data_IF_697572919768
#
_entry.id   IF_697572919768
#
_cell.length_a   1.000
_cell.length_b   1.000
_cell.length_c   1.000
_cell.angle_alpha   90.00
_cell.angle_beta   90.00
_cell.angle_gamma   90.00
#
_symmetry.space_group_name_H-M   'P 1'
#
loop_
_entity.id
_entity.type
_entity.pdbx_description
1 polymer ?
#
# COMPACT_ATOMS: atom_id res chain seq x y z
N UNK A 1 16.25 14.87 -8.65
CA UNK A 1 15.18 15.46 -8.38
C UNK A 1 13.32 14.06 -8.55
N UNK A 2 13.00 13.77 -9.64
CA UNK A 2 11.91 13.28 -9.87
C UNK A 2 12.28 11.56 -9.16
N UNK A 3 13.36 11.12 -9.19
CA UNK A 3 13.49 9.31 -8.31
C UNK A 3 13.69 9.93 -6.77
N UNK A 4 13.72 10.89 -5.93
CA UNK A 4 13.78 10.77 -4.52
C UNK A 4 12.40 10.93 -4.18
N UNK A 5 11.40 11.69 -4.82
CA UNK A 5 10.21 12.11 -4.36
C UNK A 5 9.59 10.59 -4.89
N UNK A 6 9.68 9.92 -5.62
CA UNK A 6 9.20 8.41 -6.11
C UNK A 6 9.47 7.75 -4.85
N UNK A 7 10.43 7.61 -4.36
CA UNK A 7 10.96 6.71 -3.03
C UNK A 7 10.47 6.99 -1.84
N UNK A 8 10.46 8.78 -1.83
CA UNK A 8 9.66 9.19 -0.27
C UNK A 8 7.87 8.38 -0.89
N UNK A 9 7.76 8.94 -1.95
CA UNK A 9 5.97 8.29 -2.29
C UNK A 9 6.09 6.91 -2.01
N UNK A 10 6.97 5.71 -2.27
CA UNK A 10 6.87 4.23 -1.85
C UNK A 10 6.87 4.23 -0.72
N UNK A 11 7.79 4.79 -0.01
CA UNK A 11 7.90 4.87 1.76
C UNK A 11 6.53 5.29 2.43
N UNK A 12 5.86 6.05 1.84
CA UNK A 12 4.49 6.38 2.69
C UNK A 12 3.60 5.90 2.27
N UNK A 13 3.67 5.06 1.08
CA UNK A 13 2.42 3.89 0.90
C UNK A 13 2.56 2.77 1.21
N UNK A 14 3.77 1.91 1.83
CA UNK A 14 4.35 0.90 2.49
C UNK A 14 3.99 1.08 3.92
N UNK A 15 4.01 2.50 4.76
CA UNK A 15 3.85 2.94 5.65
C UNK A 15 2.23 2.80 5.86
N UNK A 16 1.34 3.39 5.18
CA UNK A 16 0.22 2.98 5.13
C UNK A 16 -0.61 2.05 4.68
N UNK A 17 -0.24 1.03 4.20
CA UNK A 17 -0.19 -0.30 4.22
C UNK A 17 -0.40 -1.24 5.21
N UNK A 18 1.04 -1.11 5.73
CA UNK A 18 1.67 -1.51 6.91
C UNK A 18 0.55 -1.24 8.16
N UNK A 19 -0.15 0.32 8.23
CA UNK A 19 -1.43 0.59 8.94
C UNK A 19 -2.51 -0.02 8.82
N UNK A 20 -2.97 -0.22 7.96
CA UNK A 20 -3.99 -0.87 7.48
C UNK A 20 -4.36 -2.53 7.39
N UNK A 21 -2.86 -3.43 7.41
CA UNK A 21 -2.77 -4.37 7.96
C UNK A 21 -2.84 -4.75 9.55
N UNK A 22 -2.48 -3.69 10.45
CA UNK A 22 -2.72 -3.34 11.55
C UNK A 22 -4.10 -3.42 12.01
N UNK A 23 -4.95 -2.80 11.18
CA UNK A 23 -6.38 -2.68 11.22
C UNK A 23 -6.91 -3.89 10.70
N UNK A 24 -6.72 -4.77 9.44
CA UNK A 24 -6.75 -5.44 9.35
C UNK A 24 -7.25 -7.12 10.59
N UNK A 25 -5.81 -6.80 11.12
CA UNK A 25 -5.58 -8.29 12.04
C UNK A 25 -6.53 -7.73 13.16
N UNK A 26 -6.63 -5.89 13.40
CA UNK A 26 -7.10 -6.02 15.13
C UNK A 26 -8.69 -5.76 14.64
N UNK A 27 -9.28 -5.90 13.23
CA UNK A 27 -10.42 -5.60 13.45
C UNK A 27 -11.64 -7.37 12.86
N UNK A 28 -10.55 -8.50 12.65
CA UNK A 28 -11.23 -9.59 12.57
C UNK A 28 -12.10 -9.71 13.47
N UNK A 29 -12.49 -9.22 14.81
CA UNK A 29 -13.43 -10.39 15.41
C UNK A 29 -14.28 -8.94 15.86
N UNK A 30 -14.59 -7.82 15.24
CA UNK A 30 -15.09 -6.35 15.94
C UNK A 30 -15.89 -5.59 15.07
N UNK A 31 -15.45 -5.98 13.45
CA UNK A 31 -16.62 -4.66 12.23
C UNK A 31 -17.36 -5.78 11.30
N UNK A 32 -17.83 -5.38 10.43
CA UNK A 32 -19.24 -6.03 9.57
C UNK A 32 -18.16 -6.39 8.35
N UNK A 33 -18.56 -7.38 7.68
CA UNK A 33 -18.05 -8.16 6.62
C UNK A 33 -17.67 -7.25 5.69
N UNK A 34 -18.39 -5.75 5.67
CA UNK A 34 -18.23 -4.60 4.65
C UNK A 34 -17.15 -3.77 4.58
N UNK A 35 -17.00 -3.27 6.08
CA UNK A 35 -15.56 -3.02 6.46
C UNK A 35 -14.63 -3.46 6.55
N UNK A 36 -14.40 -5.43 6.61
CA UNK A 36 -13.46 -6.10 6.59
C UNK A 36 -12.74 -5.77 4.78
N UNK A 37 -13.75 -6.30 3.92
CA UNK A 37 -14.04 -5.96 2.05
C UNK A 37 -13.19 -5.02 2.03
N UNK A 38 -13.88 -3.56 2.35
CA UNK A 38 -13.68 -2.61 2.26
C UNK A 38 -11.58 -2.35 2.32
N UNK A 39 -11.68 -2.79 3.51
CA UNK A 39 -9.54 -2.71 4.00
C UNK A 39 -9.27 -3.64 3.20
N UNK A 40 -9.54 -4.82 2.76
CA UNK A 40 -9.13 -5.68 1.82
C UNK A 40 -8.82 -5.33 0.85
N UNK A 41 -9.50 -4.42 0.12
CA UNK A 41 -9.60 -3.46 -1.20
C UNK A 41 -8.63 -2.61 -1.39
N UNK A 42 -8.56 -1.84 -0.27
CA UNK A 42 -7.15 -1.20 -0.22
C UNK A 42 -6.52 -1.81 -0.50
N UNK A 43 -5.63 -2.75 0.59
CA UNK A 43 -4.29 -3.29 0.66
C UNK A 43 -4.19 -4.02 -0.67
N UNK A 44 -4.99 -4.27 -1.15
CA UNK A 44 -4.61 -4.98 -2.80
C UNK A 44 -4.39 -3.38 -3.59
N UNK A 45 -4.88 -2.21 -3.76
CA UNK A 45 -4.93 -1.43 -4.58
C UNK A 45 -3.67 -1.01 -4.28
N UNK A 46 -2.56 -1.69 -2.88
CA UNK A 46 -1.37 -0.39 -2.40
C UNK A 46 -0.69 -1.32 -3.13
N UNK A 47 -0.95 -2.49 -3.41
CA UNK A 47 0.37 -3.15 -3.82
C UNK A 47 0.61 -3.63 -4.94
N UNK A 48 -0.86 -3.18 -5.81
CA UNK A 48 -0.60 -3.09 -7.09
C UNK A 48 0.25 -1.53 -7.34
N UNK A 49 0.06 -0.39 -6.61
CA UNK A 49 0.57 0.64 -6.99
C UNK A 49 2.25 0.44 -6.41
N UNK A 50 2.57 0.16 -5.48
CA UNK A 50 3.86 -0.22 -5.24
C UNK A 50 4.17 -0.90 -5.69
N UNK A 51 4.41 -1.80 -6.44
CA UNK A 51 4.69 -2.56 -7.33
C UNK A 51 4.96 -1.85 -8.78
N UNK A 52 3.97 -0.99 -9.30
CA UNK A 52 3.92 -0.32 -10.61
C UNK A 52 5.42 0.42 -9.94
N UNK A 53 5.22 1.58 -9.05
CA UNK A 53 5.84 2.48 -9.10
C UNK A 53 7.45 2.09 -9.04
N UNK A 54 8.01 0.33 -7.82
CA UNK A 54 9.05 -0.02 -8.15
C UNK A 54 9.56 -0.40 -9.28
N UNK A 55 8.44 -0.80 -10.27
CA UNK A 55 8.74 -1.20 -11.48
C UNK A 55 9.23 -0.12 -12.42
N UNK A 56 8.35 0.97 -12.81
CA UNK A 56 9.25 2.24 -13.07
C UNK A 56 10.71 2.79 -12.34
N UNK A 57 10.96 3.08 -11.80
CA UNK A 57 11.71 3.30 -10.64
C UNK A 57 13.00 2.43 -11.24
N UNK A 58 13.10 1.20 -11.52
CA UNK A 58 13.75 0.11 -12.08
C UNK A 58 14.28 0.94 -13.55
N UNK A 59 13.44 0.41 -14.43
CA UNK A 59 13.10 0.87 -15.82
C UNK A 59 14.08 2.24 -16.40
N UNK A 60 13.47 3.33 -15.29
CA UNK A 60 14.04 4.42 -14.82
C UNK A 60 16.12 4.63 -14.73
N UNK A 61 16.34 3.47 -13.76
CA UNK A 61 17.40 3.42 -13.54
C UNK A 61 18.46 2.38 -14.70
N UNK A 62 17.97 1.58 -15.54
CA UNK A 62 18.45 1.21 -16.65
C UNK A 62 19.13 1.78 -17.72
#
# INVERSE_FOLDING_TARGET
MKSEEVKQLITDLERRKSGLKRIQNGFSRIHSEEYREGVNKQLVILDQVIMRLNWIMREESN
#
